data_IF_915841848416
#
_entry.id   IF_915841848416
#
_cell.length_a   1.000
_cell.length_b   1.000
_cell.length_c   1.000
_cell.angle_alpha   90.00
_cell.angle_beta   90.00
_cell.angle_gamma   90.00
#
_symmetry.space_group_name_H-M   'P 1'
#
loop_
_entity.id
_entity.type
_entity.pdbx_description
1 polymer ?
#
# COMPACT_ATOMS: atom_id res chain seq x y z
N UNK A 1 40.35 0.16 5.81
CA UNK A 1 39.50 0.74 6.67
C UNK A 1 38.87 2.09 6.88
N UNK A 2 37.55 1.91 5.67
CA UNK A 2 37.11 3.40 5.36
C UNK A 2 36.00 2.87 4.74
N UNK A 3 35.10 1.83 5.45
CA UNK A 3 33.42 1.88 4.52
C UNK A 3 32.53 1.48 5.72
N UNK A 4 32.74 2.10 6.99
CA UNK A 4 31.50 1.95 7.93
C UNK A 4 30.46 2.65 8.25
N UNK A 5 30.91 3.95 7.49
CA UNK A 5 29.65 5.30 7.12
C UNK A 5 28.87 5.38 6.51
N UNK A 6 28.94 4.57 5.00
CA UNK A 6 28.10 4.91 4.02
C UNK A 6 27.37 4.13 4.36
N UNK A 7 26.52 2.81 5.06
CA UNK A 7 25.69 2.09 5.61
C UNK A 7 24.39 3.06 6.74
N UNK A 8 25.65 3.64 7.17
CA UNK A 8 24.69 3.94 8.63
C UNK A 8 24.20 5.48 8.27
N UNK A 9 24.27 6.13 7.10
CA UNK A 9 23.30 6.93 6.04
C UNK A 9 21.82 6.20 5.86
N UNK A 10 21.87 5.32 4.89
CA UNK A 10 20.75 4.63 4.21
C UNK A 10 20.07 4.16 5.51
N UNK A 11 20.44 3.55 6.89
CA UNK A 11 20.00 2.82 7.76
C UNK A 11 18.81 4.12 8.59
N UNK A 12 19.03 5.42 8.39
CA UNK A 12 18.78 6.50 9.46
C UNK A 12 17.22 6.80 8.06
N UNK A 13 17.49 6.48 6.58
CA UNK A 13 16.16 7.09 5.78
C UNK A 13 15.33 6.06 5.39
N UNK A 14 15.69 4.63 6.24
CA UNK A 14 14.61 3.69 6.29
C UNK A 14 13.30 3.89 6.77
N UNK A 15 12.01 4.19 6.04
CA UNK A 15 10.91 4.01 6.18
C UNK A 15 9.61 4.84 6.66
N UNK A 16 10.22 6.30 6.42
CA UNK A 16 8.08 7.08 6.21
C UNK A 16 8.01 6.48 5.15
N UNK A 17 7.58 5.67 4.63
CA UNK A 17 6.82 5.30 3.72
C UNK A 17 6.82 6.47 2.49
N UNK A 18 7.48 5.86 1.46
CA UNK A 18 7.33 6.28 0.32
C UNK A 18 6.14 6.44 -0.90
N UNK A 19 5.06 6.19 -0.08
CA UNK A 19 4.09 5.35 -0.70
C UNK A 19 2.71 6.65 -0.40
N UNK A 20 2.13 7.35 -0.92
CA UNK A 20 1.09 8.26 -0.89
C UNK A 20 0.00 7.40 -0.31
N UNK A 21 -1.00 8.55 0.41
CA UNK A 21 -2.09 7.80 1.01
C UNK A 21 -3.03 6.96 -0.12
N UNK A 22 -2.67 7.59 -1.35
CA UNK A 22 -4.13 6.63 -2.00
C UNK A 22 -2.90 5.57 -2.29
N UNK A 23 -1.83 4.99 -2.71
CA UNK A 23 -0.75 4.01 -2.57
C UNK A 23 -1.23 2.78 -1.65
N UNK A 24 -1.37 3.28 -0.52
CA UNK A 24 -1.55 2.72 1.11
C UNK A 24 -3.01 2.31 0.78
N UNK A 25 -3.74 3.33 0.78
CA UNK A 25 -5.28 2.67 0.36
C UNK A 25 -5.79 1.61 -0.31
N UNK A 26 -5.30 2.00 -1.49
CA UNK A 26 -5.08 0.78 -2.70
C UNK A 26 -4.44 -1.09 -1.73
N UNK A 27 -3.47 -0.30 -1.20
CA UNK A 27 -2.58 -1.65 -0.84
C UNK A 27 -3.83 -2.40 0.24
N UNK A 28 -4.71 -1.79 1.13
CA UNK A 28 -5.51 -2.08 2.25
C UNK A 28 -6.43 -2.67 1.45
N UNK A 29 -7.18 -1.74 0.13
CA UNK A 29 -8.27 -2.35 -0.33
C UNK A 29 -8.03 -4.01 -0.60
N UNK A 30 -6.93 -3.83 -1.33
CA UNK A 30 -6.41 -5.34 -1.55
C UNK A 30 -5.97 -6.45 -0.80
N UNK A 31 -5.64 -6.10 0.58
CA UNK A 31 -5.31 -6.79 1.73
C UNK A 31 -6.91 -7.60 2.17
N UNK A 32 -7.67 -6.57 2.03
CA UNK A 32 -8.76 -6.26 2.70
C UNK A 32 -9.96 -7.49 1.69
N UNK A 33 -10.25 -7.22 0.91
CA UNK A 33 -10.24 -8.42 -1.07
C UNK A 33 -9.61 -9.52 -0.86
N UNK A 34 -8.47 -9.78 -0.59
CA UNK A 34 -7.75 -11.17 -0.27
C UNK A 34 -8.47 -11.47 1.03
N UNK A 35 -8.86 -11.53 2.02
CA UNK A 35 -9.19 -11.38 3.08
C UNK A 35 -8.31 -12.16 4.03
N UNK A 36 -7.03 -11.28 4.18
CA UNK A 36 -5.98 -11.30 4.57
C UNK A 36 -5.96 -10.84 5.85
N UNK A 37 -7.08 -10.73 6.82
CA UNK A 37 -7.25 -10.35 8.02
C UNK A 37 -8.49 -9.89 8.65
N UNK A 38 -8.15 -9.34 9.40
CA UNK A 38 -9.55 -7.95 10.05
C UNK A 38 -9.01 -7.28 9.70
N UNK A 39 -10.56 -6.11 9.23
CA UNK A 39 -10.53 -4.77 8.55
C UNK A 39 -9.57 -3.60 9.54
N UNK A 40 -9.85 -4.03 11.10
CA UNK A 40 -9.00 -2.74 12.25
C UNK A 40 -7.40 -3.07 12.15
N UNK A 41 -7.07 -4.14 11.60
CA UNK A 41 -5.84 -4.64 11.71
C UNK A 41 -5.39 -4.17 10.39
N UNK A 42 -5.93 -4.35 9.23
CA UNK A 42 -5.11 -4.04 7.68
C UNK A 42 -5.34 -2.59 7.61
N UNK A 43 -6.22 -1.69 8.54
CA UNK A 43 -6.06 -0.32 8.92
C UNK A 43 -4.93 0.45 9.46
N UNK A 44 -4.40 -0.13 10.50
CA UNK A 44 -3.66 -0.01 11.23
C UNK A 44 -2.30 -0.56 10.48
N UNK A 45 -2.37 -1.56 10.05
CA UNK A 45 -0.78 -1.87 9.33
C UNK A 45 -0.50 -1.02 8.15
N UNK A 46 -1.69 -0.23 7.31
CA UNK A 46 -1.22 0.12 6.49
C UNK A 46 -1.37 1.81 6.25
N UNK A 47 -1.57 2.14 7.69
CA UNK A 47 -1.46 3.61 8.00
C UNK A 47 -2.44 4.78 7.70
N UNK A 48 -3.68 4.40 7.09
CA UNK A 48 -5.00 4.29 6.57
C UNK A 48 -6.45 4.28 7.39
N UNK A 49 -7.31 5.42 6.76
CA UNK A 49 -8.60 5.34 7.92
C UNK A 49 -9.78 4.59 7.21
N UNK A 50 -10.86 4.51 7.35
CA UNK A 50 -12.13 4.05 6.63
C UNK A 50 -12.36 5.15 5.66
N UNK A 51 -12.58 6.56 6.06
CA UNK A 51 -12.41 7.48 5.00
C UNK A 51 -11.66 7.97 3.94
N UNK A 52 -9.96 7.06 3.85
CA UNK A 52 -9.49 7.15 3.03
C UNK A 52 -9.74 5.92 2.32
N UNK A 53 -10.24 4.55 2.61
CA UNK A 53 -11.11 3.57 2.20
C UNK A 53 -12.26 3.82 1.07
N UNK A 54 -12.92 4.68 1.24
CA UNK A 54 -14.06 5.32 0.95
C UNK A 54 -13.31 6.00 -0.57
N UNK A 55 -12.72 7.12 -0.15
CA UNK A 55 -12.01 7.90 -0.90
C UNK A 55 -11.49 7.59 -2.24
N UNK A 56 -10.68 6.47 -2.12
CA UNK A 56 -9.77 5.73 -2.78
C UNK A 56 -10.96 4.64 -3.73
N UNK A 57 -11.76 4.30 -3.17
CA UNK A 57 -12.41 3.02 -3.31
C UNK A 57 -12.40 2.85 -5.26
N UNK A 58 -13.48 4.13 -5.30
CA UNK A 58 -13.76 4.08 -6.54
C UNK A 58 -12.62 4.39 -7.81
N UNK A 59 -11.76 4.80 -7.66
CA UNK A 59 -10.30 4.74 -8.21
C UNK A 59 -9.25 3.27 -8.27
N UNK A 60 -9.63 2.76 -6.86
CA UNK A 60 -8.74 0.96 -7.28
C UNK A 60 -9.88 0.12 -7.80
N UNK A 61 -11.16 0.51 -7.75
CA UNK A 61 -11.70 -0.55 -8.56
C UNK A 61 -11.59 -0.37 -9.89
N UNK A 62 -11.42 1.10 -10.71
CA UNK A 62 -10.76 1.39 -12.08
C UNK A 62 -9.50 0.63 -12.27
N UNK A 63 -8.73 1.00 -11.31
CA UNK A 63 -7.18 0.15 -11.32
C UNK A 63 -7.48 -1.29 -11.72
N UNK A 64 -8.31 -1.80 -10.51
CA UNK A 64 -8.17 -3.23 -10.99
C UNK A 64 -9.05 -3.57 -12.18
N UNK A 65 -10.36 -2.77 -12.54
CA UNK A 65 -10.08 -3.43 -14.27
C UNK A 65 -9.62 -2.96 -15.56
N UNK A 66 -9.01 -2.21 -15.00
CA UNK A 66 -7.51 -2.66 -16.23
C UNK A 66 -6.59 -3.53 -16.23
N UNK A 67 -5.92 -3.69 -14.75
CA UNK A 67 -5.24 -4.63 -14.71
C UNK A 67 -5.54 -6.31 -14.43
N UNK A 68 -6.92 -6.60 -14.66
CA UNK A 68 -7.44 -7.94 -15.32
C UNK A 68 -7.00 -7.84 -16.33
N UNK A 69 -6.17 -8.25 -16.72
CA UNK A 69 -5.64 -8.99 -18.39
C UNK A 69 -6.99 -9.25 -19.29
N UNK A 70 -7.19 -9.01 -20.14
CA UNK A 70 -8.41 -9.56 -20.95
C UNK A 70 -7.92 -10.62 -21.51
N UNK A 71 -8.01 -12.04 -20.99
CA UNK A 71 -8.19 -13.30 -21.26
C UNK A 71 -9.17 -13.29 -22.41
N UNK A 72 -8.98 -12.46 -23.49
CA UNK A 72 -9.74 -12.40 -24.52
C UNK A 72 -9.80 -13.85 -25.17
N UNK A 73 -11.58 -14.37 -25.12
CA UNK A 73 -11.26 -16.09 -25.21
C UNK A 73 -11.41 -16.05 -27.25
#
# INVERSE_FOLDING_TARGET
MITRDYFSFYAAETEQSVLTRRHRAWVALYALAAGQGPRAEVLGLNEVTEADLLEFEASWRQLKRHNTPQLTR
#
